data_IF_493884444347
#
_entry.id   IF_493884444347
#
_cell.length_a   1.000
_cell.length_b   1.000
_cell.length_c   1.000
_cell.angle_alpha   90.00
_cell.angle_beta   90.00
_cell.angle_gamma   90.00
#
_symmetry.space_group_name_H-M   'P 1'
#
loop_
_entity.id
_entity.type
_entity.pdbx_description
1 polymer ?
#
# COMPACT_ATOMS: atom_id res chain seq x y z
N UNK A 1 8.16 64.44 1.87
CA UNK A 1 9.17 64.05 1.13
C UNK A 1 10.46 63.11 1.60
N UNK A 2 9.43 61.73 1.79
CA UNK A 2 10.17 60.33 2.34
C UNK A 2 9.68 59.49 1.36
N UNK A 3 10.78 58.64 0.47
CA UNK A 3 10.85 57.79 -0.57
C UNK A 3 10.74 56.12 0.25
N UNK A 4 9.86 55.54 0.37
CA UNK A 4 10.11 54.05 0.74
C UNK A 4 10.03 53.71 -0.21
N UNK A 5 11.29 52.57 -0.74
CA UNK A 5 11.49 51.81 -1.83
C UNK A 5 10.93 50.32 -1.90
N UNK A 6 10.19 49.76 -1.93
CA UNK A 6 9.49 48.17 -1.97
C UNK A 6 10.52 47.70 -2.58
N UNK A 7 11.20 46.23 -2.63
CA UNK A 7 11.86 45.25 -2.74
C UNK A 7 11.49 44.01 -2.74
N UNK A 8 10.61 43.99 -4.10
CA UNK A 8 10.06 42.43 -4.23
C UNK A 8 11.02 41.13 -4.44
N UNK A 9 11.25 40.22 -3.73
CA UNK A 9 12.05 39.33 -3.81
C UNK A 9 10.69 38.15 -4.31
N UNK A 10 10.78 37.84 -5.80
CA UNK A 10 10.29 36.70 -6.22
C UNK A 10 11.32 35.39 -6.21
N UNK A 11 11.04 34.38 -5.33
CA UNK A 11 11.47 33.56 -4.81
C UNK A 11 11.06 31.42 -5.72
N UNK A 12 11.79 31.70 -6.71
CA UNK A 12 11.37 30.63 -7.92
C UNK A 12 11.52 29.25 -6.89
N UNK A 13 10.50 28.58 -7.25
CA UNK A 13 10.37 27.39 -6.15
C UNK A 13 11.25 26.42 -7.54
N UNK A 14 12.15 25.87 -7.66
CA UNK A 14 12.50 25.05 -8.51
C UNK A 14 11.84 23.71 -8.01
N UNK A 15 11.21 22.52 -8.33
CA UNK A 15 11.00 21.45 -8.11
C UNK A 15 12.16 20.47 -9.01
N UNK A 16 12.81 19.91 -7.67
CA UNK A 16 13.97 18.61 -8.28
C UNK A 16 13.44 17.21 -7.77
N UNK A 17 13.21 17.22 -9.19
CA UNK A 17 12.70 15.58 -9.97
C UNK A 17 14.14 15.12 -9.34
N UNK A 18 13.89 13.61 -8.40
CA UNK A 18 15.22 12.96 -7.77
C UNK A 18 15.22 11.83 -9.05
N UNK A 19 16.37 12.05 -9.76
CA UNK A 19 16.83 11.15 -10.83
C UNK A 19 17.69 10.19 -10.32
N UNK A 20 17.01 8.70 -10.19
CA UNK A 20 17.47 7.69 -9.51
C UNK A 20 18.78 7.24 -10.53
N UNK A 21 19.93 7.31 -9.88
CA UNK A 21 21.38 7.28 -11.04
C UNK A 21 21.69 5.85 -10.94
N UNK A 22 21.35 5.31 -11.80
CA UNK A 22 22.04 3.57 -11.44
C UNK A 22 23.84 3.54 -11.90
N UNK A 23 24.37 3.72 -10.85
CA UNK A 23 25.92 3.66 -10.71
C UNK A 23 25.93 2.05 -11.05
N UNK A 24 26.13 1.33 -12.92
CA UNK A 24 27.11 0.41 -13.33
C UNK A 24 28.28 0.32 -12.48
N UNK A 25 28.32 -0.51 -11.63
CA UNK A 25 29.76 -1.01 -11.26
C UNK A 25 30.36 -2.24 -12.06
N UNK A 26 30.74 -1.65 -12.83
CA UNK A 26 32.02 -2.71 -13.43
C UNK A 26 33.26 -2.92 -12.81
N UNK A 27 33.00 -4.25 -11.91
CA UNK A 27 34.24 -4.86 -11.43
C UNK A 27 35.37 -6.01 -12.66
N UNK A 28 36.17 -4.98 -12.41
CA UNK A 28 37.12 -5.62 -13.43
C UNK A 28 37.34 -7.07 -12.31
N UNK A 29 38.08 -8.11 -13.71
CA UNK A 29 38.13 -9.34 -12.79
C UNK A 29 39.79 -9.34 -12.64
N UNK A 30 40.36 -9.51 -11.73
CA UNK A 30 42.04 -9.77 -11.53
C UNK A 30 42.26 -11.58 -11.47
N UNK A 31 42.36 -12.25 -11.67
CA UNK A 31 42.80 -13.45 -11.44
C UNK A 31 44.22 -14.00 -10.94
N UNK A 32 44.31 -14.98 -9.51
CA UNK A 32 45.02 -15.07 -9.88
C UNK A 32 45.01 -16.82 -9.07
N UNK A 33 45.62 -17.41 -9.41
CA UNK A 33 45.91 -19.11 -9.49
C UNK A 33 47.16 -19.31 -8.36
N UNK A 34 46.37 -20.34 -7.75
CA UNK A 34 47.23 -21.37 -7.33
C UNK A 34 47.16 -22.17 -6.77
N UNK A 35 47.07 -23.54 -7.10
CA UNK A 35 46.77 -24.71 -6.43
C UNK A 35 47.18 -25.51 -4.43
N UNK A 36 46.28 -26.16 -4.33
CA UNK A 36 46.55 -27.15 -3.25
C UNK A 36 45.90 -28.01 -3.34
N UNK A 37 46.48 -29.42 -3.39
CA UNK A 37 46.17 -30.81 -3.19
C UNK A 37 45.45 -31.35 -1.41
N UNK A 38 45.21 -32.48 -2.07
CA UNK A 38 44.71 -33.55 -1.40
C UNK A 38 43.55 -33.55 0.04
N UNK A 39 42.69 -34.42 0.56
CA UNK A 39 43.22 -36.05 0.41
C UNK A 39 41.77 -36.31 0.21
N UNK A 40 41.96 -38.04 0.13
CA UNK A 40 40.52 -38.88 0.11
C UNK A 40 39.77 -39.13 1.18
N UNK A 41 38.93 -39.53 1.50
CA UNK A 41 38.15 -39.96 2.67
C UNK A 41 36.66 -41.07 2.28
N UNK A 42 36.88 -42.27 1.89
CA UNK A 42 36.20 -43.28 1.00
C UNK A 42 34.93 -43.72 2.50
N UNK A 43 34.03 -43.90 2.56
CA UNK A 43 33.39 -44.40 3.57
C UNK A 43 31.92 -45.30 3.48
N UNK A 44 31.83 -45.72 2.33
CA UNK A 44 30.87 -47.06 1.97
C UNK A 44 30.19 -47.42 3.10
N UNK A 45 28.88 -47.37 3.22
CA UNK A 45 27.73 -47.96 3.91
C UNK A 45 26.67 -48.04 3.35
N UNK A 46 26.38 -49.45 2.50
CA UNK A 46 25.06 -50.09 2.26
C UNK A 46 24.37 -50.53 3.46
N UNK A 47 22.68 -50.32 2.67
CA UNK A 47 22.02 -51.08 3.73
C UNK A 47 20.67 -51.08 2.51
N UNK A 48 20.81 -52.25 2.01
CA UNK A 48 19.38 -52.41 1.43
C UNK A 48 18.51 -52.52 2.21
N UNK A 49 16.69 -52.41 1.82
CA UNK A 49 15.82 -53.07 2.28
C UNK A 49 14.40 -52.23 1.68
N UNK A 50 13.31 -53.31 0.75
CA UNK A 50 12.20 -53.40 0.48
C UNK A 50 10.91 -52.06 1.20
N UNK A 51 9.86 -51.94 0.82
CA UNK A 51 9.08 -52.93 -0.06
C UNK A 51 8.15 -51.30 -1.03
N UNK A 52 7.71 -51.52 -1.97
CA UNK A 52 6.44 -50.59 -2.28
C UNK A 52 5.15 -50.91 -2.46
N UNK A 53 3.89 -50.70 -1.45
CA UNK A 53 3.17 -50.92 -1.74
C UNK A 53 2.01 -49.65 -2.41
N UNK A 54 1.80 -50.08 -3.67
CA UNK A 54 0.59 -50.16 -4.64
C UNK A 54 -0.70 -49.64 -3.77
N UNK A 55 -1.08 -48.61 -3.58
CA UNK A 55 -2.30 -48.60 -2.96
C UNK A 55 -3.26 -47.80 -4.18
N UNK A 56 -3.80 -48.79 -5.09
CA UNK A 56 -4.40 -48.50 -6.10
C UNK A 56 -6.26 -48.19 -5.12
N UNK A 57 -6.36 -46.75 -5.41
CA UNK A 57 -7.61 -45.77 -4.81
C UNK A 57 -8.18 -45.69 -5.94
N UNK A 58 -9.56 -46.47 -6.06
CA UNK A 58 -10.63 -46.18 -7.39
C UNK A 58 -11.31 -45.35 -7.06
N UNK A 59 -11.58 -44.10 -7.70
CA UNK A 59 -12.22 -43.05 -7.48
C UNK A 59 -13.69 -43.28 -8.33
N UNK A 60 -14.86 -43.52 -8.21
CA UNK A 60 -16.17 -43.75 -8.79
C UNK A 60 -16.41 -42.34 -9.42
N UNK A 61 -16.44 -42.48 -10.82
CA UNK A 61 -17.14 -41.28 -11.37
C UNK A 61 -18.65 -41.46 -11.40
N UNK A 62 -19.11 -40.67 -10.47
CA UNK A 62 -20.67 -40.58 -10.70
C UNK A 62 -21.00 -39.35 -11.64
N UNK A 63 -21.00 -40.00 -12.59
CA UNK A 63 -21.64 -39.46 -14.16
C UNK A 63 -23.71 -38.60 -13.47
N UNK A 64 -23.76 -37.47 -12.71
CA UNK A 64 -25.02 -36.68 -13.02
C UNK A 64 -25.36 -35.95 -14.34
N UNK A 65 -26.36 -36.85 -14.66
CA UNK A 65 -26.82 -36.20 -16.00
C UNK A 65 -28.29 -35.81 -15.15
N UNK A 66 -28.35 -34.47 -15.54
CA UNK A 66 -29.50 -33.66 -14.45
C UNK A 66 -30.20 -32.08 -15.24
N UNK A 67 -31.02 -32.44 -16.62
CA UNK A 67 -32.05 -31.60 -16.69
C UNK A 67 -31.73 -30.22 -17.28
N UNK A 68 -31.25 -30.24 -18.59
CA UNK A 68 -31.90 -28.85 -19.07
C UNK A 68 -33.78 -28.16 -18.79
N UNK A 69 -33.19 -26.97 -18.08
CA UNK A 69 -33.96 -26.02 -17.66
C UNK A 69 -33.97 -25.02 -18.66
N UNK A 70 -35.30 -24.85 -19.06
CA UNK A 70 -35.42 -23.76 -20.31
C UNK A 70 -35.80 -22.66 -19.36
N UNK A 71 -34.56 -21.50 -19.48
CA UNK A 71 -34.62 -20.43 -18.86
C UNK A 71 -35.42 -19.59 -20.09
N UNK A 72 -36.76 -19.13 -19.61
CA UNK A 72 -36.85 -18.36 -20.96
C UNK A 72 -36.60 -16.66 -19.91
N UNK A 73 -35.73 -15.69 -20.47
CA UNK A 73 -34.95 -14.55 -20.91
C UNK A 73 -35.94 -13.92 -20.99
N UNK A 74 -36.84 -13.08 -19.72
CA UNK A 74 -37.20 -12.09 -19.67
C UNK A 74 -36.34 -10.99 -19.21
N UNK A 75 -36.31 -9.86 -20.64
CA UNK A 75 -35.75 -8.97 -20.52
C UNK A 75 -36.47 -7.69 -20.18
N UNK A 76 -35.95 -7.80 -18.52
CA UNK A 76 -36.70 -6.63 -18.23
C UNK A 76 -35.69 -5.50 -17.68
N UNK A 77 -36.01 -4.83 -18.84
CA UNK A 77 -35.22 -3.54 -19.37
C UNK A 77 -35.67 -2.70 -18.29
N UNK A 78 -35.21 -2.23 -17.10
CA UNK A 78 -35.11 -1.33 -16.53
C UNK A 78 -34.13 -0.68 -16.81
N UNK A 79 -34.32 0.69 -17.15
CA UNK A 79 -33.12 1.78 -17.67
C UNK A 79 -33.26 2.18 -16.60
N UNK A 80 -32.39 1.82 -15.35
CA UNK A 80 -32.17 2.70 -14.11
C UNK A 80 -31.35 3.77 -14.67
N UNK A 81 -31.98 4.57 -14.93
CA UNK A 81 -31.96 6.30 -14.84
C UNK A 81 -30.54 6.36 -14.34
N UNK A 82 -29.51 6.17 -14.64
CA UNK A 82 -28.09 6.66 -14.24
C UNK A 82 -28.00 8.01 -14.90
N UNK A 83 -29.09 8.75 -14.20
CA UNK A 83 -28.82 10.28 -14.31
C UNK A 83 -27.44 10.29 -12.64
N UNK A 84 -26.59 9.99 -13.32
CA UNK A 84 -24.99 9.68 -12.35
C UNK A 84 -24.90 11.45 -12.05
N UNK A 85 -25.61 11.71 -11.51
CA UNK A 85 -25.50 12.89 -10.65
C UNK A 85 -23.83 12.91 -10.15
N UNK A 86 -22.65 13.43 -11.06
CA UNK A 86 -21.28 13.01 -11.07
C UNK A 86 -21.21 13.59 -8.89
N UNK A 87 -21.21 13.08 -8.13
CA UNK A 87 -20.90 13.58 -6.86
C UNK A 87 -20.50 14.95 -6.69
N UNK A 88 -20.82 15.48 -7.15
CA UNK A 88 -20.84 16.99 -6.74
C UNK A 88 -20.82 17.44 -5.29
N UNK A 89 -19.86 18.40 -4.68
CA UNK A 89 -20.25 18.89 -3.76
C UNK A 89 -21.37 19.62 -3.15
N UNK A 90 -21.90 19.67 -2.35
CA UNK A 90 -22.96 20.80 -1.68
C UNK A 90 -22.67 21.82 -2.26
N UNK A 91 -23.34 23.21 -2.63
CA UNK A 91 -23.56 23.94 -2.94
C UNK A 91 -22.51 25.02 -2.35
N UNK A 92 -22.88 24.93 -0.96
CA UNK A 92 -21.96 25.54 0.20
C UNK A 92 -20.18 25.45 0.32
N UNK A 93 -20.11 24.39 -0.41
CA UNK A 93 -18.72 24.02 -0.87
C UNK A 93 -18.54 24.88 -2.09
N UNK A 94 -18.55 25.12 -2.72
CA UNK A 94 -18.56 26.05 -4.24
C UNK A 94 -17.42 26.94 -4.23
N UNK A 95 -16.31 27.03 -4.06
CA UNK A 95 -14.92 27.49 -3.68
C UNK A 95 -13.88 26.54 -2.69
N UNK A 96 -14.57 25.08 -1.87
CA UNK A 96 -13.36 24.59 -1.52
C UNK A 96 -12.36 23.81 -2.13
N UNK A 97 -11.48 23.74 -2.29
CA UNK A 97 -10.05 23.76 -2.54
C UNK A 97 -10.02 22.72 -1.85
N UNK A 98 -10.17 21.35 -1.97
CA UNK A 98 -9.47 20.33 -1.10
C UNK A 98 -7.73 19.41 -2.17
N UNK A 99 -7.35 18.97 -1.51
CA UNK A 99 -6.29 18.23 -2.52
C UNK A 99 -6.49 16.92 -3.64
N UNK A 100 -7.90 16.79 -3.51
CA UNK A 100 -8.59 15.94 -4.47
C UNK A 100 -9.89 16.59 -4.93
N UNK A 101 -10.04 16.14 -6.75
CA UNK A 101 -11.49 16.67 -7.05
C UNK A 101 -12.77 15.65 -6.35
N UNK A 102 -13.42 16.63 -6.54
CA UNK A 102 -14.83 14.85 -6.49
C UNK A 102 -14.61 13.95 -7.14
N UNK A 103 -14.41 14.48 -8.75
CA UNK A 103 -14.26 13.02 -9.79
C UNK A 103 -13.15 12.42 -9.75
N UNK A 104 -12.17 13.10 -8.69
CA UNK A 104 -11.01 11.86 -8.71
C UNK A 104 -11.49 10.93 -6.97
N UNK A 105 -11.77 11.89 -6.30
CA UNK A 105 -12.13 11.61 -4.90
C UNK A 105 -13.47 9.84 -5.16
N UNK A 106 -13.93 10.17 -6.42
CA UNK A 106 -15.53 9.04 -6.76
C UNK A 106 -14.53 7.89 -7.62
N UNK A 107 -13.32 7.97 -7.70
CA UNK A 107 -12.44 6.87 -7.87
C UNK A 107 -12.50 5.47 -7.20
N UNK A 108 -12.34 6.12 -5.70
CA UNK A 108 -12.31 4.95 -4.04
C UNK A 108 -13.32 4.89 -3.92
N UNK A 109 -13.58 3.82 -3.70
CA UNK A 109 -12.31 2.18 -3.66
C UNK A 109 -12.74 1.98 -4.81
N UNK A 110 -11.13 1.29 -5.42
CA UNK A 110 -11.12 0.19 -6.56
C UNK A 110 -11.57 -1.35 -6.46
N UNK A 111 -11.79 -1.73 -5.55
CA UNK A 111 -12.30 -3.02 -5.36
C UNK A 111 -11.08 -4.08 -4.89
N UNK A 112 -9.98 -3.49 -4.77
CA UNK A 112 -8.82 -4.57 -4.36
C UNK A 112 -8.30 -3.58 -3.47
N UNK A 113 -8.13 -3.33 -2.13
CA UNK A 113 -7.78 -2.24 -1.33
C UNK A 113 -6.15 -2.43 -0.73
N UNK A 114 -5.89 -3.70 -0.98
CA UNK A 114 -4.62 -4.08 -0.96
C UNK A 114 -3.60 -3.37 -2.05
N UNK A 115 -4.19 -3.73 -3.25
CA UNK A 115 -3.68 -3.24 -4.20
C UNK A 115 -3.96 -1.48 -4.65
N UNK A 116 -4.71 -0.81 -4.15
CA UNK A 116 -5.04 0.37 -4.08
C UNK A 116 -4.39 1.10 -3.33
N UNK A 117 -4.25 0.73 -1.89
CA UNK A 117 -3.29 1.04 -1.16
C UNK A 117 -1.54 1.09 -1.47
N UNK A 118 -1.28 -0.10 -1.52
CA UNK A 118 -0.14 -0.07 -2.01
C UNK A 118 0.57 0.98 -3.66
N UNK A 119 -0.72 1.07 -4.23
CA UNK A 119 -0.44 2.07 -5.30
C UNK A 119 -0.40 3.08 -4.88
N UNK A 120 -1.10 3.79 -3.85
CA UNK A 120 -1.37 5.29 -3.34
C UNK A 120 0.05 5.65 -2.81
N UNK A 121 1.32 4.50 -2.08
CA UNK A 121 2.11 4.64 -1.40
C UNK A 121 3.29 4.61 -2.55
N UNK A 122 3.29 3.84 -3.54
CA UNK A 122 4.07 3.75 -4.46
C UNK A 122 4.26 5.02 -5.05
N UNK A 123 3.03 5.90 -5.54
CA UNK A 123 2.82 7.15 -6.04
C UNK A 123 2.73 8.21 -5.82
N UNK A 124 2.60 8.14 -4.50
CA UNK A 124 2.46 9.37 -3.56
C UNK A 124 1.53 10.16 -4.11
N UNK A 125 0.90 9.56 -4.83
CA UNK A 125 -0.93 10.29 -5.22
C UNK A 125 -2.12 10.01 -3.92
N UNK A 126 -2.76 11.05 -3.64
CA UNK A 126 -4.07 11.22 -2.98
C UNK A 126 -4.89 9.95 -2.83
N UNK A 127 -4.85 9.47 -4.14
CA UNK A 127 -5.73 8.51 -4.69
C UNK A 127 -5.02 7.61 -5.88
N UNK A 128 -5.31 6.27 -5.72
CA UNK A 128 -4.57 5.34 -5.95
C UNK A 128 -4.88 5.68 -7.84
N UNK A 129 -3.23 5.65 -8.45
CA UNK A 129 -3.32 5.60 -10.18
C UNK A 129 -4.71 4.11 -10.61
N UNK A 130 -5.36 3.97 -11.45
CA UNK A 130 -6.02 3.04 -11.46
C UNK A 130 -5.48 2.42 -12.70
N UNK A 131 -4.61 2.33 -13.06
CA UNK A 131 -3.64 1.44 -14.12
C UNK A 131 -2.67 0.63 -13.32
N UNK A 132 -1.72 1.85 -12.27
CA UNK A 132 -1.05 0.95 -11.19
C UNK A 132 -1.48 -0.09 -10.15
N UNK A 133 -2.62 0.64 -9.82
CA UNK A 133 -3.69 -0.82 -9.07
C UNK A 133 -3.93 -1.83 -9.75
N UNK A 134 -4.19 -2.04 -10.41
CA UNK A 134 -4.44 -3.06 -11.46
C UNK A 134 -2.99 -3.99 -11.61
N UNK A 135 -2.24 -3.04 -11.88
CA UNK A 135 -0.74 -4.04 -11.97
C UNK A 135 -0.49 -4.28 -10.66
N UNK A 136 -0.45 -3.69 -9.80
CA UNK A 136 -0.02 -4.54 -8.52
C UNK A 136 -0.93 -5.70 -8.16
N UNK A 137 -2.10 -5.28 -8.69
CA UNK A 137 -3.23 -6.57 -8.05
C UNK A 137 -2.93 -7.67 -9.00
N UNK A 138 -2.27 -7.54 -10.35
CA UNK A 138 -1.50 -8.61 -11.39
C UNK A 138 -0.43 -9.10 -10.34
N UNK A 139 0.58 -8.12 -10.03
CA UNK A 139 1.92 -8.91 -9.71
C UNK A 139 1.72 -9.66 -8.62
N UNK A 140 0.91 -8.67 -7.67
CA UNK A 140 0.93 -9.93 -6.50
C UNK A 140 0.12 -11.08 -6.18
N UNK A 141 -0.72 -11.25 -7.04
CA UNK A 141 -1.08 -12.44 -7.79
C UNK A 141 -0.36 -13.63 -8.15
N UNK A 142 0.37 -13.24 -9.11
CA UNK A 142 1.30 -13.84 -9.74
C UNK A 142 2.28 -14.32 -8.65
N UNK A 143 3.14 -13.47 -8.30
CA UNK A 143 4.37 -13.62 -6.83
C UNK A 143 3.95 -14.63 -5.86
N UNK A 144 2.48 -14.57 -4.99
CA UNK A 144 1.92 -15.51 -4.64
C UNK A 144 1.92 -16.81 -4.95
N UNK A 145 1.14 -16.95 -6.45
CA UNK A 145 0.97 -18.06 -6.93
C UNK A 145 2.05 -18.81 -7.58
N UNK A 146 3.47 -18.14 -7.17
CA UNK A 146 4.61 -18.48 -7.81
C UNK A 146 5.63 -19.18 -6.33
N UNK A 147 5.07 -18.52 -5.52
CA UNK A 147 6.19 -18.07 -4.08
C UNK A 147 5.05 -18.21 -2.74
N UNK A 148 4.96 -19.49 -2.36
CA UNK A 148 3.85 -20.26 -1.32
C UNK A 148 3.69 -19.75 -0.40
N UNK A 149 5.63 -19.56 0.60
CA UNK A 149 5.92 -18.63 1.17
C UNK A 149 5.24 -17.50 1.51
N UNK A 150 5.45 -16.74 1.01
CA UNK A 150 5.03 -15.16 1.00
C UNK A 150 2.99 -15.01 0.92
N UNK A 151 2.73 -16.08 0.94
CA UNK A 151 0.77 -16.01 0.01
C UNK A 151 0.06 -15.99 1.22
N UNK A 152 0.79 -15.78 2.29
CA UNK A 152 -0.11 -15.27 3.46
C UNK A 152 0.12 -13.87 4.03
N UNK A 153 1.34 -13.12 3.39
CA UNK A 153 1.66 -11.78 3.52
C UNK A 153 1.16 -11.01 3.21
N UNK A 154 0.03 -10.16 3.19
CA UNK A 154 -0.84 -8.76 3.07
C UNK A 154 -0.43 -7.47 3.49
N UNK A 155 -0.90 -6.37 2.76
CA UNK A 155 -0.35 -4.97 2.97
C UNK A 155 -1.02 -4.69 4.03
N UNK A 156 -0.46 -4.08 4.91
CA UNK A 156 -0.79 -3.35 6.29
C UNK A 156 -0.71 -2.23 5.69
N UNK A 157 -1.97 -1.38 5.35
CA UNK A 157 -1.94 -0.15 5.01
C UNK A 157 -1.63 0.72 6.24
N UNK A 158 -0.23 1.91 6.34
CA UNK A 158 0.03 2.26 7.06
C UNK A 158 0.36 3.96 6.35
N UNK A 159 -0.36 5.16 7.38
CA UNK A 159 -1.00 4.76 8.44
C UNK A 159 -2.98 4.08 8.10
N UNK A 160 -3.22 3.59 9.23
CA UNK A 160 -4.16 2.58 8.87
C UNK A 160 -5.47 3.30 7.96
N UNK A 161 -5.97 2.26 6.76
CA UNK A 161 -7.21 2.76 5.51
C UNK A 161 -7.98 3.27 5.59
N UNK A 162 -8.66 3.71 7.00
CA UNK A 162 -9.65 4.74 7.25
C UNK A 162 -9.87 5.94 8.44
N UNK A 163 -8.71 6.12 8.50
CA UNK A 163 -9.30 7.03 10.17
C UNK A 163 -7.98 7.53 10.63
N UNK A 164 -8.49 8.83 11.14
CA UNK A 164 -7.21 9.66 11.18
C UNK A 164 -8.08 10.43 12.81
N UNK A 165 -7.04 11.02 13.77
CA UNK A 165 -7.78 11.98 14.53
C UNK A 165 -7.40 13.26 13.96
N UNK A 166 -8.03 14.34 14.82
CA UNK A 166 -8.47 15.62 14.62
C UNK A 166 -8.32 16.39 15.90
N UNK A 167 -7.00 16.99 16.17
CA UNK A 167 -7.21 17.63 17.52
C UNK A 167 -7.62 19.19 17.33
N UNK A 168 -8.81 19.60 18.13
CA UNK A 168 -9.66 20.99 18.22
C UNK A 168 -9.09 21.78 18.97
N UNK A 169 -9.27 22.96 19.05
CA UNK A 169 -9.33 23.70 20.12
C UNK A 169 -10.22 23.79 21.05
N UNK A 170 -10.65 23.76 22.31
CA UNK A 170 -11.91 23.71 23.37
C UNK A 170 -12.79 24.46 22.87
N UNK A 171 -13.05 25.61 22.15
CA UNK A 171 -13.77 26.11 21.56
C UNK A 171 -14.54 25.32 20.59
N UNK A 172 -14.06 24.93 19.23
CA UNK A 172 -14.03 24.37 17.96
C UNK A 172 -15.10 22.76 18.69
N UNK A 173 -14.06 22.01 19.80
CA UNK A 173 -15.21 20.97 20.22
C UNK A 173 -16.66 21.23 20.90
N UNK A 174 -16.43 22.55 21.76
CA UNK A 174 -18.00 22.76 22.16
C UNK A 174 -18.72 23.03 21.23
N UNK A 175 -18.48 23.35 19.70
CA UNK A 175 -19.07 23.85 18.45
C UNK A 175 -19.47 22.29 17.99
N UNK A 176 -18.46 21.63 18.04
CA UNK A 176 -18.97 20.16 17.73
C UNK A 176 -19.99 19.72 18.41
N UNK A 177 -19.70 19.34 19.43
CA UNK A 177 -20.88 18.64 20.55
C UNK A 177 -22.02 19.66 20.26
N UNK A 178 -22.60 20.56 20.28
CA UNK A 178 -23.74 21.09 19.85
C UNK A 178 -24.21 21.38 18.29
N UNK A 179 -23.83 20.86 17.32
CA UNK A 179 -23.65 21.01 16.10
C UNK A 179 -23.56 22.13 15.22
N UNK A 180 -22.92 23.05 16.03
CA UNK A 180 -22.70 24.04 15.36
C UNK A 180 -21.21 24.75 14.55
N UNK A 181 -20.38 23.48 14.56
CA UNK A 181 -18.61 23.43 13.81
C UNK A 181 -18.74 23.35 12.46
N UNK A 182 -19.01 23.80 11.31
CA UNK A 182 -19.37 23.57 9.71
C UNK A 182 -18.01 24.27 9.06
N UNK A 183 -17.14 24.11 9.90
CA UNK A 183 -15.80 24.30 9.09
C UNK A 183 -15.09 23.28 7.86
N UNK A 184 -15.27 22.41 8.66
CA UNK A 184 -15.16 20.76 8.16
C UNK A 184 -16.14 20.36 7.31
N UNK A 185 -17.14 20.71 7.23
CA UNK A 185 -18.62 20.24 6.47
C UNK A 185 -18.10 20.03 4.60
N UNK A 186 -17.17 20.46 4.42
CA UNK A 186 -17.32 20.44 2.91
C UNK A 186 -15.52 19.48 2.89
N UNK A 187 -14.70 19.33 3.63
CA UNK A 187 -13.92 18.14 3.49
C UNK A 187 -14.55 16.86 3.79
N UNK A 188 -15.48 17.00 4.86
CA UNK A 188 -16.52 15.82 5.24
C UNK A 188 -16.96 15.31 3.93
N UNK A 189 -18.12 15.71 3.31
CA UNK A 189 -18.45 16.22 2.00
C UNK A 189 -17.76 15.52 0.84
N UNK A 190 -16.23 16.14 0.78
CA UNK A 190 -15.30 15.33 -0.27
C UNK A 190 -14.83 14.04 -0.34
N UNK A 191 -14.05 13.84 1.03
CA UNK A 191 -13.96 12.44 1.57
C UNK A 191 -14.99 11.64 2.13
N UNK A 192 -16.16 12.14 2.34
CA UNK A 192 -17.65 10.97 2.81
C UNK A 192 -16.52 10.95 4.45
N UNK A 193 -16.18 11.81 4.75
CA UNK A 193 -15.45 11.66 6.29
C UNK A 193 -17.05 11.65 6.94
N UNK A 194 -16.55 10.98 8.32
CA UNK A 194 -17.80 10.34 9.58
C UNK A 194 -16.86 10.64 10.82
N UNK A 195 -17.75 11.25 11.69
CA UNK A 195 -17.12 11.45 13.29
C UNK A 195 -17.50 9.83 13.78
N UNK A 196 -16.35 9.17 14.43
CA UNK A 196 -16.61 7.89 14.52
C UNK A 196 -16.31 7.74 15.56
N UNK A 197 -15.95 8.71 16.76
CA UNK A 197 -15.55 8.76 18.31
C UNK A 197 -15.07 10.14 18.83
N UNK A 198 -15.89 11.28 20.04
CA UNK A 198 -14.76 11.64 20.09
C UNK A 198 -14.09 11.54 21.65
N UNK A 199 -12.61 11.27 21.62
CA UNK A 199 -11.53 11.30 22.49
C UNK A 199 -10.90 12.04 23.32
N UNK A 200 -11.72 11.66 24.68
CA UNK A 200 -11.27 12.80 25.58
C UNK A 200 -12.26 14.07 25.21
N UNK A 201 -11.72 15.43 25.41
CA UNK A 201 -12.31 16.92 25.16
C UNK A 201 -11.70 17.60 23.90
N UNK A 202 -10.67 16.84 23.71
CA UNK A 202 -9.72 17.58 22.73
C UNK A 202 -9.52 16.89 21.09
N UNK A 203 -9.96 15.21 20.92
CA UNK A 203 -9.43 14.98 19.70
C UNK A 203 -11.01 14.32 19.23
N UNK A 204 -11.02 14.36 17.99
CA UNK A 204 -12.17 13.71 17.01
C UNK A 204 -11.40 12.38 16.05
N UNK A 205 -12.25 11.21 16.27
CA UNK A 205 -11.63 10.69 15.23
C UNK A 205 -12.67 10.61 14.11
N UNK A 206 -11.90 10.63 12.91
CA UNK A 206 -13.05 10.45 11.78
C UNK A 206 -12.65 9.58 11.09
N UNK A 207 -14.06 8.84 10.24
CA UNK A 207 -13.63 7.82 9.09
C UNK A 207 -13.57 8.39 7.87
N UNK A 208 -13.04 7.83 7.00
CA UNK A 208 -13.26 8.25 5.49
C UNK A 208 -13.79 7.21 5.04
N UNK A 209 -14.79 7.28 3.90
CA UNK A 209 -15.41 5.60 2.86
C UNK A 209 -14.36 5.60 1.84
N UNK A 210 -13.47 6.29 1.07
CA UNK A 210 -12.60 5.54 -0.05
C UNK A 210 -11.07 5.53 1.01
N UNK A 211 -9.89 5.15 -0.11
CA UNK A 211 -8.66 5.06 0.43
C UNK A 211 -8.26 6.00 -0.04
N UNK A 212 -7.41 6.78 0.87
CA UNK A 212 -6.89 8.08 0.67
C UNK A 212 -5.57 7.86 1.07
N UNK A 213 -4.32 8.70 0.21
CA UNK A 213 -3.50 9.23 1.40
C UNK A 213 -3.44 10.00 2.46
N UNK A 214 -3.57 9.46 3.46
CA UNK A 214 -4.35 9.96 5.16
C UNK A 214 -3.39 11.13 5.68
N UNK A 215 -2.44 11.62 4.88
CA UNK A 215 -1.48 12.16 4.93
C UNK A 215 -1.91 13.85 4.70
N UNK A 216 -2.00 13.46 3.42
CA UNK A 216 -2.77 14.45 2.57
C UNK A 216 -4.01 14.56 3.09
N UNK A 217 -5.01 14.01 3.48
CA UNK A 217 -6.19 14.38 3.71
C UNK A 217 -6.07 14.91 5.60
N UNK A 218 -4.82 14.26 6.04
CA UNK A 218 -5.13 15.23 7.72
C UNK A 218 -4.16 16.26 7.15
N UNK A 219 -3.49 16.88 5.93
CA UNK A 219 -3.42 18.51 5.86
C UNK A 219 -4.35 18.87 5.65
N UNK A 220 -5.34 18.70 4.34
CA UNK A 220 -6.34 19.75 4.40
C UNK A 220 -7.50 19.70 5.95
N UNK A 221 -7.31 18.87 6.61
CA UNK A 221 -8.41 19.10 7.70
C UNK A 221 -7.40 20.03 9.12
N UNK A 222 -6.01 19.98 8.78
CA UNK A 222 -4.58 20.83 9.53
C UNK A 222 -5.18 22.45 9.21
N UNK A 223 -5.62 22.25 7.81
CA UNK A 223 -5.73 24.04 7.35
C UNK A 223 -7.07 24.61 8.01
N UNK A 224 -7.80 23.88 8.54
CA UNK A 224 -9.20 24.30 9.15
C UNK A 224 -9.16 25.09 10.26
N UNK A 225 -9.78 25.97 10.04
CA UNK A 225 -9.97 27.10 11.26
C UNK A 225 -9.94 26.32 13.34
N UNK A 226 -9.60 26.49 13.69
CA UNK A 226 -9.75 25.55 14.97
C UNK A 226 -9.17 24.25 15.15
N UNK A 227 -8.47 23.93 13.97
CA UNK A 227 -7.64 22.81 14.25
C UNK A 227 -6.45 23.30 14.65
N UNK A 228 -5.53 22.06 15.54
CA UNK A 228 -4.78 22.35 16.33
C UNK A 228 -3.76 21.75 15.68
N UNK A 229 -4.11 19.72 15.28
CA UNK A 229 -2.63 19.14 14.87
C UNK A 229 -4.01 17.85 14.10
N UNK A 230 -3.59 17.49 13.51
CA UNK A 230 -3.84 15.93 12.54
C UNK A 230 -2.91 14.65 13.12
N UNK A 231 -3.66 13.34 12.88
CA UNK A 231 -2.43 12.51 13.27
C UNK A 231 -3.50 11.34 12.64
N UNK A 232 -2.91 10.96 11.54
CA UNK A 232 -3.01 9.85 10.41
C UNK A 232 -2.44 8.65 12.08
N UNK A 233 -3.58 7.50 12.35
CA UNK A 233 -2.85 6.43 13.35
C UNK A 233 -1.75 5.35 12.63
N UNK A 234 -0.94 5.16 12.84
CA UNK A 234 -0.65 3.98 12.50
C UNK A 234 -0.42 2.78 12.94
N UNK A 235 -0.09 1.88 11.89
CA UNK A 235 -0.32 0.39 12.51
C UNK A 235 0.17 -0.41 13.44
N UNK A 236 0.13 -1.46 14.40
CA UNK A 236 1.04 -2.13 14.84
C UNK A 236 1.98 -2.73 13.86
N UNK A 237 3.59 -2.81 14.38
CA UNK A 237 4.40 -3.69 13.44
C UNK A 237 3.86 -5.49 13.24
N UNK A 238 4.63 -5.64 12.42
CA UNK A 238 3.59 -7.53 11.48
C UNK A 238 4.24 -7.88 10.57
N UNK A 239 3.97 -8.72 9.75
CA UNK A 239 3.85 -8.88 8.22
C UNK A 239 3.20 -8.11 7.60
N UNK A 240 3.95 -7.24 6.07
CA UNK A 240 3.46 -6.44 5.46
C UNK A 240 4.16 -6.90 4.16
N UNK A 241 3.81 -6.53 2.96
CA UNK A 241 4.41 -6.02 1.27
C UNK A 241 4.52 -4.20 1.21
N UNK A 242 5.37 -3.99 1.02
CA UNK A 242 5.74 -2.60 0.57
C UNK A 242 5.78 -2.70 -1.38
N UNK A 243 5.23 -1.99 -2.31
CA UNK A 243 5.63 -1.54 -2.99
C UNK A 243 6.30 -0.16 -3.80
N UNK A 244 7.29 0.01 -4.34
CA UNK A 244 7.81 1.13 -5.22
C UNK A 244 8.01 0.99 -6.87
N UNK A 245 7.63 2.18 -7.35
CA UNK A 245 8.30 2.39 -8.77
C UNK A 245 9.93 2.55 -9.08
N UNK A 246 10.13 1.29 -9.67
CA UNK A 246 11.64 1.14 -10.34
C UNK A 246 11.82 1.36 -11.70
N UNK A 247 11.68 2.17 -11.97
CA UNK A 247 11.38 2.96 -13.66
C UNK A 247 10.54 2.25 -14.05
N UNK A 248 10.75 1.24 -15.18
CA UNK A 248 9.25 0.82 -15.90
C UNK A 248 9.21 -0.71 -15.09
N UNK A 249 9.94 -0.89 -14.35
CA UNK A 249 9.79 -2.29 -13.17
C UNK A 249 8.78 -1.82 -11.71
N UNK A 250 8.45 -2.64 -11.12
CA UNK A 250 7.64 -2.86 -9.91
C UNK A 250 8.66 -3.38 -8.71
N UNK A 251 8.73 -3.08 -7.93
CA UNK A 251 9.52 -3.60 -6.65
C UNK A 251 8.56 -3.91 -5.59
N UNK A 252 8.39 -5.04 -5.46
CA UNK A 252 7.97 -5.54 -3.63
C UNK A 252 9.10 -6.06 -3.13
N UNK A 253 8.66 -6.04 -1.90
CA UNK A 253 9.57 -6.46 -0.70
C UNK A 253 8.31 -6.99 0.51
N UNK A 254 8.28 -8.53 0.62
CA UNK A 254 7.41 -8.66 1.59
C UNK A 254 7.92 -8.89 2.91
N UNK A 255 7.52 -8.23 4.51
CA UNK A 255 8.03 -8.82 5.11
C UNK A 255 7.51 -9.56 5.78
N UNK A 256 7.84 -10.80 6.19
CA UNK A 256 7.63 -11.87 7.61
C UNK A 256 7.79 -11.51 8.65
N UNK A 257 7.18 -10.37 9.30
CA UNK A 257 7.15 -10.65 10.69
C UNK A 257 6.65 -11.63 11.87
N UNK A 258 7.89 -11.71 12.68
CA UNK A 258 7.33 -12.67 13.83
C UNK A 258 8.13 -12.54 14.98
N UNK A 259 7.13 -12.92 16.43
CA UNK A 259 8.23 -13.11 17.55
C UNK A 259 7.38 -12.52 18.63
N UNK A 260 7.31 -11.46 19.18
CA UNK A 260 6.95 -10.67 20.41
C UNK A 260 6.18 -9.00 19.77
N UNK A 261 5.26 -9.85 18.59
CA UNK A 261 4.66 -8.32 17.62
C UNK A 261 3.64 -7.58 18.53
N UNK A 262 3.21 -8.42 20.12
CA UNK A 262 2.73 -7.45 20.43
C UNK A 262 2.97 -5.99 20.92
N UNK A 263 4.32 -5.64 21.03
CA UNK A 263 5.59 -4.87 21.57
C UNK A 263 5.91 -4.31 20.36
N UNK A 264 6.18 -4.86 18.78
CA UNK A 264 6.59 -4.95 17.46
C UNK A 264 7.40 -6.21 17.50
N UNK A 265 7.07 -6.50 15.94
CA UNK A 265 7.80 -7.78 15.98
C UNK A 265 9.52 -7.56 16.15
N UNK A 266 10.27 -8.55 17.35
CA UNK A 266 11.54 -8.56 17.33
C UNK A 266 12.12 -9.22 16.02
N UNK A 267 11.63 -9.93 14.99
CA UNK A 267 12.35 -10.64 14.14
C UNK A 267 11.50 -10.46 12.86
N UNK A 268 12.11 -10.38 11.86
CA UNK A 268 12.03 -10.19 9.90
C UNK A 268 12.44 -10.76 9.14
N UNK A 269 11.83 -11.44 8.48
CA UNK A 269 12.34 -12.02 6.93
C UNK A 269 11.66 -11.43 5.81
N UNK A 270 12.51 -10.57 5.13
CA UNK A 270 12.35 -9.60 4.04
C UNK A 270 12.82 -10.44 2.50
N UNK A 271 11.58 -10.77 1.89
CA UNK A 271 11.97 -10.77 0.81
C UNK A 271 11.30 -10.57 -0.38
N UNK A 272 12.17 -10.10 -1.53
CA UNK A 272 12.40 -9.31 -2.76
C UNK A 272 11.96 -9.83 -3.59
N UNK A 273 11.70 -8.44 -4.60
CA UNK A 273 11.34 -9.33 -6.04
C UNK A 273 11.45 -7.62 -7.03
N UNK A 274 11.59 -8.23 -8.43
CA UNK A 274 11.34 -7.24 -9.35
C UNK A 274 10.65 -7.75 -10.30
N UNK A 275 9.44 -6.85 -10.78
CA UNK A 275 8.78 -7.57 -11.23
C UNK A 275 8.36 -6.51 -12.98
N UNK A 276 8.86 -6.60 -14.32
CA UNK A 276 9.21 -5.55 -15.43
C UNK A 276 7.42 -5.08 -16.28
N UNK A 277 8.24 -4.44 -16.97
CA UNK A 277 6.68 -4.45 -17.53
C UNK A 277 5.42 -5.70 -18.14
N UNK A 278 6.21 -6.35 -18.61
CA UNK A 278 5.79 -7.81 -19.11
C UNK A 278 5.09 -8.67 -18.37
N UNK A 279 5.14 -8.31 -16.94
CA UNK A 279 5.15 -9.38 -15.37
C UNK A 279 5.66 -10.25 -15.29
N UNK A 280 6.87 -10.41 -15.61
CA UNK A 280 7.89 -11.21 -15.49
C UNK A 280 8.98 -10.76 -14.08
N UNK A 281 8.41 -11.85 -13.22
CA UNK A 281 9.37 -11.54 -11.54
C UNK A 281 10.99 -12.24 -11.72
N UNK A 282 11.37 -11.46 -11.20
CA UNK A 282 12.76 -11.83 -10.68
C UNK A 282 12.97 -11.41 -9.39
N UNK A 283 13.53 -12.83 -8.44
CA UNK A 283 13.69 -12.81 -7.47
C UNK A 283 14.88 -11.90 -6.79
N UNK A 284 14.96 -11.41 -5.83
CA UNK A 284 16.12 -10.05 -5.62
C UNK A 284 17.09 -11.19 -3.96
N UNK A 285 16.13 -11.81 -3.33
CA UNK A 285 17.17 -12.57 -2.71
C UNK A 285 15.78 -12.21 -0.95
N UNK A 286 16.49 -12.62 0.00
CA UNK A 286 15.63 -12.46 1.18
C UNK A 286 17.10 -12.12 2.02
N UNK A 287 16.23 -10.93 3.14
CA UNK A 287 17.38 -10.47 4.13
C UNK A 287 16.51 -10.99 5.56
N UNK A 288 17.52 -11.44 6.42
CA UNK A 288 16.46 -11.72 7.95
C UNK A 288 17.43 -10.90 8.62
N UNK A 289 16.70 -10.20 9.65
CA UNK A 289 17.26 -9.06 10.75
C UNK A 289 18.33 -9.61 11.92
N UNK A 290 17.65 -11.00 12.20
CA UNK A 290 18.52 -11.80 13.28
C UNK A 290 19.53 -12.11 12.97
N UNK A 291 20.15 -12.57 11.74
CA UNK A 291 20.97 -13.34 10.99
C UNK A 291 21.72 -12.88 10.31
N UNK A 292 21.27 -11.88 9.56
CA UNK A 292 22.25 -10.81 8.43
C UNK A 292 22.89 -9.35 9.42
N UNK A 293 24.27 -9.27 9.48
CA UNK A 293 24.53 -7.99 9.68
C UNK A 293 24.50 -6.91 8.65
N UNK A 294 24.59 -6.82 7.83
CA UNK A 294 24.51 -5.51 6.73
C UNK A 294 22.97 -6.55 5.69
N UNK A 295 22.13 -5.15 5.60
CA UNK A 295 20.90 -5.41 4.75
C UNK A 295 21.74 -5.49 2.87
N UNK A 296 21.10 -6.47 2.20
CA UNK A 296 21.36 -6.12 0.81
C UNK A 296 20.66 -4.97 -0.19
N UNK A 297 21.73 -4.40 -1.19
CA UNK A 297 21.48 -3.24 -1.36
C UNK A 297 20.14 -2.92 -2.05
N UNK A 298 19.48 -3.92 -3.02
CA UNK A 298 17.89 -3.79 -3.00
C UNK A 298 16.67 -3.19 -2.34
N UNK A 299 17.25 -3.88 -0.54
CA UNK A 299 16.51 -3.47 0.67
C UNK A 299 16.37 -1.72 0.71
N UNK A 300 18.13 -1.43 0.84
CA UNK A 300 18.74 -0.56 1.86
C UNK A 300 18.25 0.87 0.29
N UNK A 301 18.32 0.60 -1.24
CA UNK A 301 18.20 1.54 -2.28
C UNK A 301 16.58 1.83 -2.00
N UNK A 302 15.36 0.84 -1.53
CA UNK A 302 14.60 1.00 -1.28
C UNK A 302 13.51 1.82 -0.43
N UNK A 303 14.22 2.69 0.05
CA UNK A 303 13.84 3.31 1.78
C UNK A 303 12.60 4.16 1.43
N UNK A 304 11.93 4.46 0.04
CA UNK A 304 11.18 4.97 0.16
C UNK A 304 9.42 3.75 0.56
N UNK A 305 9.70 2.81 0.29
CA UNK A 305 9.20 1.08 0.22
C UNK A 305 9.19 0.65 1.58
N UNK A 306 10.35 0.43 2.07
CA UNK A 306 10.54 0.19 3.32
C UNK A 306 10.26 1.22 4.89
N UNK A 307 9.83 2.07 4.38
CA UNK A 307 9.49 3.17 5.48
C UNK A 307 7.78 2.56 5.77
N UNK A 308 7.43 2.07 5.16
CA UNK A 308 5.98 1.61 5.41
C UNK A 308 5.75 0.11 6.10
N UNK A 309 6.85 -0.19 5.99
CA UNK A 309 7.06 -1.72 6.68
C UNK A 309 7.56 -1.66 8.01
#
# INVERSE_FOLDING_TARGET
MGTDTESSATSDATTSAGTLSTTTSTTDASTTDEPSTSTSGDTSVDTAGTDPTTGTGTTTSTTTSGSSGDATTTEDSTTSDTDGTGGGLPPECEGYVGQVTPEEAALTPQGDDEAEGLAIEASGEIVAPVQLTKRIAGDLAALRAANPEIAGIDALLSPAKHYFYVRFTPAAIAQIKNDTYHAWDCPNALYGATVKQIVGDVFVALTVDGLYDLEQVAADYLALDEVVKTSPLWELDGSDVCAAIAGEAMLYIFDDGYGDCQDGCIAHVYTGFLVDAEGDATALGTYATEQDMNAPMWFTDAGECTQWL
#
